data_IF_038404549114
#
_entry.id   IF_038404549114
#
_cell.length_a   1.000
_cell.length_b   1.000
_cell.length_c   1.000
_cell.angle_alpha   90.00
_cell.angle_beta   90.00
_cell.angle_gamma   90.00
#
_symmetry.space_group_name_H-M   'P 1'
#
loop_
_entity.id
_entity.type
_entity.pdbx_description
1 polymer ?
#
# COMPACT_ATOMS: atom_id res chain seq x y z
N UNK A 1 5.10 -4.31 50.83
CA UNK A 1 6.13 -3.83 49.53
C UNK A 1 6.76 -3.10 49.46
N UNK A 2 8.03 -3.43 48.84
CA UNK A 2 9.48 -2.03 49.07
C UNK A 2 8.43 -0.96 48.44
N UNK A 3 9.57 0.21 48.87
CA UNK A 3 9.17 1.55 48.29
C UNK A 3 9.60 1.54 46.53
N UNK A 4 10.45 1.10 46.37
CA UNK A 4 11.05 0.21 45.07
C UNK A 4 9.96 -0.12 44.19
N UNK A 5 9.62 -1.31 44.49
CA UNK A 5 8.07 -1.91 43.85
C UNK A 5 6.79 -1.03 43.33
N UNK A 6 6.86 -0.16 44.96
CA UNK A 6 5.46 1.08 44.38
C UNK A 6 5.55 1.71 43.47
N UNK A 7 6.73 2.19 43.13
CA UNK A 7 7.65 3.18 42.02
C UNK A 7 7.41 2.68 40.86
N UNK A 8 7.85 1.49 41.06
CA UNK A 8 7.96 0.62 39.32
C UNK A 8 6.53 0.50 38.94
N UNK A 9 5.73 -0.55 39.80
CA UNK A 9 4.36 0.02 39.64
C UNK A 9 3.28 0.91 38.93
N UNK A 10 3.67 2.57 39.51
CA UNK A 10 3.13 3.79 39.48
C UNK A 10 3.92 3.82 38.03
N UNK A 11 5.27 3.78 37.64
CA UNK A 11 5.49 3.82 36.04
C UNK A 11 4.74 2.98 35.25
N UNK A 12 4.93 1.77 35.62
CA UNK A 12 4.16 1.10 34.82
C UNK A 12 2.86 1.27 34.62
N UNK A 13 1.93 2.06 35.49
CA UNK A 13 0.69 2.25 35.11
C UNK A 13 0.47 3.76 34.56
N UNK A 14 1.54 4.49 34.72
CA UNK A 14 1.52 6.01 33.85
C UNK A 14 1.83 5.44 31.97
N UNK A 15 2.94 4.29 31.51
CA UNK A 15 3.29 3.91 30.38
C UNK A 15 2.28 3.38 29.96
N UNK A 16 1.23 2.59 30.53
CA UNK A 16 -0.10 1.77 30.46
C UNK A 16 -0.89 3.05 30.01
N UNK A 17 -0.65 3.66 30.24
CA UNK A 17 -2.25 5.21 30.70
C UNK A 17 -2.10 5.21 29.23
N UNK A 18 -0.10 6.08 29.08
CA UNK A 18 0.40 6.86 27.89
C UNK A 18 0.24 6.08 26.71
N UNK A 19 0.00 4.74 26.56
CA UNK A 19 0.17 4.13 25.05
C UNK A 19 -1.31 3.69 24.95
N UNK A 20 -2.27 3.51 26.27
CA UNK A 20 -3.78 3.36 25.90
C UNK A 20 -4.56 5.24 25.43
N UNK A 21 -3.95 5.91 25.75
CA UNK A 21 -4.16 6.78 25.62
C UNK A 21 -4.14 7.56 23.74
N UNK A 22 -2.54 7.07 23.49
CA UNK A 22 -2.09 7.02 22.25
C UNK A 22 -3.05 6.47 21.20
N UNK A 23 -3.07 5.40 21.95
CA UNK A 23 -3.67 3.99 21.15
C UNK A 23 -5.04 4.96 20.44
N UNK A 24 -6.23 5.73 21.74
CA UNK A 24 -7.53 6.42 21.68
C UNK A 24 -7.54 7.24 20.40
N UNK A 25 -6.40 8.19 20.95
CA UNK A 25 -6.26 9.42 19.73
C UNK A 25 -5.42 8.58 18.31
N UNK A 26 -5.36 7.60 18.17
CA UNK A 26 -4.81 6.92 17.00
C UNK A 26 -6.07 6.88 16.48
N UNK A 27 -6.74 5.96 16.88
CA UNK A 27 -8.02 5.24 16.74
C UNK A 27 -9.11 6.44 16.22
N UNK A 28 -9.35 7.61 16.46
CA UNK A 28 -10.18 8.64 16.67
C UNK A 28 -9.87 9.76 15.26
N UNK A 29 -8.60 10.01 15.72
CA UNK A 29 -7.70 11.26 14.43
C UNK A 29 -7.55 10.42 13.07
N UNK A 30 -7.19 9.16 12.91
CA UNK A 30 -7.51 8.40 11.97
C UNK A 30 -8.69 7.86 11.16
N UNK A 31 -9.71 7.96 12.22
CA UNK A 31 -11.03 7.30 11.59
C UNK A 31 -11.04 5.66 11.38
N UNK A 32 -10.30 4.53 12.15
CA UNK A 32 -10.24 3.70 11.52
C UNK A 32 -11.35 2.66 11.37
N UNK A 33 -12.57 3.43 11.96
CA UNK A 33 -13.51 2.67 12.28
C UNK A 33 -14.29 2.75 10.41
N UNK A 34 -13.89 3.39 9.91
CA UNK A 34 -14.32 4.18 8.54
C UNK A 34 -13.48 3.51 7.21
N UNK A 35 -12.35 2.83 8.09
CA UNK A 35 -11.70 2.55 6.99
C UNK A 35 -11.89 1.73 5.68
N UNK A 36 -11.67 1.84 4.03
CA UNK A 36 -12.34 1.12 3.30
C UNK A 36 -11.67 -0.31 3.38
N UNK A 37 -12.84 -1.17 3.26
CA UNK A 37 -12.55 -3.11 3.00
C UNK A 37 -11.93 -3.22 1.58
N UNK A 38 -11.36 -3.90 1.91
CA UNK A 38 -10.73 -4.12 0.16
C UNK A 38 -11.71 -5.42 -0.45
N UNK A 39 -11.79 -4.32 -1.67
CA UNK A 39 -12.64 -5.41 -2.36
C UNK A 39 -12.26 -5.61 -3.77
N UNK A 40 -12.18 -7.14 -3.78
CA UNK A 40 -11.70 -7.95 -4.47
C UNK A 40 -12.18 -7.69 -6.03
N UNK A 41 -13.47 -7.37 -6.03
CA UNK A 41 -14.15 -7.13 -7.38
C UNK A 41 -13.11 -6.17 -8.17
N UNK A 42 -12.86 -4.80 -7.47
CA UNK A 42 -12.35 -3.79 -7.96
C UNK A 42 -10.69 -4.24 -8.63
N UNK A 43 -10.33 -5.01 -8.24
CA UNK A 43 -8.54 -5.65 -8.42
C UNK A 43 -9.12 -6.18 -10.53
N UNK A 44 -10.60 -6.79 -10.10
CA UNK A 44 -10.71 -7.48 -11.67
C UNK A 44 -11.53 -6.21 -13.29
N UNK A 45 -12.22 -5.62 -12.36
CA UNK A 45 -12.74 -4.40 -13.05
C UNK A 45 -12.01 -3.15 -13.23
N UNK A 46 -10.97 -3.03 -14.72
CA UNK A 46 -10.46 -2.51 -14.97
C UNK A 46 -10.80 -1.88 -15.79
N UNK A 47 -10.66 0.17 -16.49
CA UNK A 47 -11.34 0.52 -17.70
C UNK A 47 -10.18 0.22 -18.95
N UNK A 48 -11.44 -0.55 -20.04
CA UNK A 48 -10.52 -1.15 -21.11
C UNK A 48 -10.65 -0.17 -22.25
N UNK A 49 -9.79 -0.38 -23.37
CA UNK A 49 -10.20 0.52 -24.85
C UNK A 49 -10.72 -0.28 -25.15
N UNK A 50 -12.40 0.69 -25.27
CA UNK A 50 -13.24 0.24 -26.14
C UNK A 50 -13.19 -0.02 -27.63
N UNK A 51 -13.32 -0.67 -28.63
CA UNK A 51 -13.11 -0.76 -29.71
C UNK A 51 -14.63 -1.38 -30.71
N UNK A 52 -14.39 -0.72 -31.99
CA UNK A 52 -15.33 -0.55 -32.51
C UNK A 52 -15.36 -1.93 -34.06
N UNK A 53 -16.16 -2.28 -34.11
CA UNK A 53 -16.24 -3.87 -35.29
C UNK A 53 -17.28 -3.27 -36.16
N UNK A 54 -16.68 -3.51 -37.75
CA UNK A 54 -18.13 -3.78 -38.70
C UNK A 54 -18.95 -4.48 -38.64
N UNK A 55 -19.90 -4.95 -39.36
CA UNK A 55 -20.73 -5.97 -39.03
C UNK A 55 -20.50 -7.36 -39.27
N UNK A 56 -18.83 -7.51 -39.74
CA UNK A 56 -17.94 -8.77 -40.29
C UNK A 56 -17.20 -8.78 -39.01
N UNK A 57 -17.03 -8.26 -38.46
CA UNK A 57 -16.15 -8.36 -36.48
C UNK A 57 -14.88 -7.94 -37.20
N UNK A 58 -14.90 -7.09 -38.03
CA UNK A 58 -13.15 -6.09 -38.44
C UNK A 58 -13.29 -5.00 -37.79
N UNK A 59 -12.51 -4.81 -37.26
CA UNK A 59 -11.63 -3.80 -36.70
C UNK A 59 -11.89 -2.06 -37.70
N UNK A 60 -13.00 -1.07 -37.07
CA UNK A 60 -13.04 0.21 -37.42
C UNK A 60 -11.92 0.76 -36.77
N UNK A 61 -11.77 1.13 -35.70
CA UNK A 61 -11.26 2.07 -35.22
C UNK A 61 -11.18 1.76 -33.17
N UNK A 62 -10.55 2.30 -32.39
CA UNK A 62 -10.18 1.78 -31.13
C UNK A 62 -10.38 3.67 -30.73
N UNK A 63 -11.46 3.12 -29.83
CA UNK A 63 -12.07 4.23 -28.85
C UNK A 63 -10.89 5.00 -28.08
N UNK A 64 -9.57 5.57 -28.53
CA UNK A 64 -8.66 5.81 -26.97
C UNK A 64 -9.40 7.11 -25.98
N UNK A 65 -9.50 6.40 -24.67
CA UNK A 65 -10.18 7.21 -23.61
C UNK A 65 -8.63 8.37 -22.98
N UNK A 66 -8.67 8.21 -21.31
CA UNK A 66 -7.85 8.32 -20.95
C UNK A 66 -6.60 7.79 -20.56
N UNK A 67 -6.93 6.69 -20.87
CA UNK A 67 -6.13 5.33 -20.57
C UNK A 67 -6.58 4.66 -22.03
N UNK A 68 -5.49 3.85 -21.96
CA UNK A 68 -5.28 2.93 -22.84
C UNK A 68 -4.35 0.89 -22.65
N UNK A 69 -5.67 0.45 -22.01
CA UNK A 69 -5.34 -0.84 -21.50
C UNK A 69 -5.92 -1.91 -22.14
N UNK A 70 -4.68 -2.76 -22.65
CA UNK A 70 -5.26 -4.45 -22.94
C UNK A 70 -4.97 -5.00 -21.54
N UNK A 71 -5.66 -5.99 -21.51
CA UNK A 71 -5.61 -6.96 -20.44
C UNK A 71 -5.11 -8.51 -20.87
N UNK A 72 -3.41 -8.58 -20.35
CA UNK A 72 -2.96 -9.61 -20.51
C UNK A 72 -3.37 -10.44 -19.47
N UNK A 73 -2.81 -12.16 -19.68
CA UNK A 73 -2.76 -12.53 -18.49
C UNK A 73 -1.16 -12.80 -18.08
N UNK A 74 -0.98 -13.27 -16.82
CA UNK A 74 0.49 -13.06 -16.45
C UNK A 74 0.77 -14.54 -17.13
N UNK A 75 0.61 -15.24 -17.51
CA UNK A 75 1.56 -16.50 -18.83
C UNK A 75 1.95 -15.56 -19.85
N UNK A 76 1.02 -14.51 -20.25
CA UNK A 76 1.78 -13.94 -21.26
C UNK A 76 2.54 -13.09 -21.33
N UNK A 77 3.12 -12.70 -20.36
CA UNK A 77 4.07 -11.83 -19.77
C UNK A 77 5.54 -12.72 -19.49
N UNK A 78 6.42 -12.50 -20.20
CA UNK A 78 7.77 -13.15 -20.35
C UNK A 78 8.37 -13.09 -18.66
N UNK A 79 8.96 -14.60 -17.98
CA UNK A 79 9.10 -14.12 -16.86
C UNK A 79 10.23 -13.15 -16.46
N UNK A 80 11.15 -12.53 -17.38
CA UNK A 80 12.14 -11.47 -17.35
C UNK A 80 11.79 -10.73 -16.76
N UNK A 81 10.62 -9.81 -17.32
CA UNK A 81 9.78 -9.01 -17.78
C UNK A 81 9.34 -8.71 -16.47
N UNK A 82 8.56 -10.11 -15.52
CA UNK A 82 7.97 -9.95 -14.13
C UNK A 82 8.84 -10.17 -13.39
N UNK A 83 10.01 -10.67 -13.69
CA UNK A 83 11.45 -10.40 -13.27
C UNK A 83 11.90 -8.72 -12.65
N UNK A 84 11.84 -8.42 -14.12
CA UNK A 84 12.50 -6.93 -13.90
C UNK A 84 11.47 -6.06 -13.04
N UNK A 85 10.12 -6.12 -13.14
CA UNK A 85 9.00 -5.39 -12.07
C UNK A 85 9.24 -5.68 -10.92
N UNK A 86 9.85 -6.87 -10.28
CA UNK A 86 9.71 -7.20 -8.77
C UNK A 86 11.20 -6.64 -8.67
N UNK A 87 12.40 -6.82 -9.07
CA UNK A 87 13.63 -6.10 -8.73
C UNK A 87 13.52 -5.04 -8.77
N UNK A 88 12.29 -3.83 -9.35
CA UNK A 88 12.67 -2.50 -9.61
C UNK A 88 11.88 -2.18 -7.88
N UNK A 89 10.66 -2.70 -8.14
CA UNK A 89 9.81 -2.58 -7.21
C UNK A 89 9.56 -3.17 -6.13
N UNK A 90 10.00 -4.03 -6.01
CA UNK A 90 9.95 -4.62 -4.24
C UNK A 90 10.68 -6.40 -4.62
N UNK A 91 12.31 -6.05 -4.10
CA UNK A 91 13.07 -6.99 -4.69
C UNK A 91 12.91 -8.14 -3.45
N UNK A 92 11.68 -7.94 -2.22
CA UNK A 92 11.69 -9.04 -1.49
C UNK A 92 9.90 -9.80 -1.53
N UNK A 93 9.35 -9.16 -2.67
CA UNK A 93 7.86 -9.57 -3.04
C UNK A 93 7.14 -11.00 -2.46
N UNK A 94 8.44 -11.83 -2.70
CA UNK A 94 7.77 -13.50 -2.18
C UNK A 94 8.51 -13.60 -0.97
N UNK A 95 9.06 -12.94 -0.14
CA UNK A 95 9.55 -13.08 1.50
C UNK A 95 8.59 -12.29 2.46
N UNK A 96 7.06 -11.79 1.77
CA UNK A 96 6.36 -11.07 3.02
C UNK A 96 5.22 -10.86 2.40
N UNK A 97 4.06 -10.80 3.22
CA UNK A 97 2.78 -10.77 2.74
C UNK A 97 2.08 -9.60 2.89
N UNK A 98 2.76 -8.97 2.38
CA UNK A 98 1.88 -7.31 1.57
C UNK A 98 2.71 -6.29 2.04
N UNK A 99 3.60 -6.29 3.02
CA UNK A 99 4.34 -5.27 3.91
C UNK A 99 5.67 -5.74 4.32
N UNK A 100 6.64 -5.35 3.66
CA UNK A 100 7.89 -5.37 4.00
C UNK A 100 8.19 -4.67 5.01
N UNK A 101 8.62 -5.64 5.96
CA UNK A 101 8.60 -4.69 7.33
C UNK A 101 10.24 -4.26 7.56
N UNK A 102 11.50 -4.93 6.72
CA UNK A 102 12.78 -4.49 6.88
C UNK A 102 12.95 -3.19 6.29
N UNK A 103 12.02 -3.57 5.01
CA UNK A 103 12.37 -2.04 3.88
C UNK A 103 11.59 -0.91 4.71
N UNK A 104 10.91 -0.88 5.64
CA UNK A 104 10.37 0.24 6.03
C UNK A 104 11.47 0.40 7.06
N UNK A 105 12.35 -0.23 7.67
CA UNK A 105 13.14 0.23 8.83
C UNK A 105 14.41 0.63 8.16
N UNK A 106 14.98 0.04 6.98
CA UNK A 106 15.60 0.31 5.95
C UNK A 106 15.70 1.66 5.53
N UNK A 107 14.52 2.31 4.84
CA UNK A 107 14.50 3.34 4.32
C UNK A 107 14.58 4.60 5.55
N UNK A 108 13.48 3.91 6.86
CA UNK A 108 13.91 4.77 7.90
C UNK A 108 15.37 5.80 8.09
N UNK A 109 15.91 4.46 8.43
CA UNK A 109 17.45 4.66 8.30
C UNK A 109 18.13 6.08 7.44
N UNK A 110 17.87 5.13 6.27
CA UNK A 110 18.66 6.13 4.95
C UNK A 110 18.34 7.75 5.22
N UNK A 111 17.10 7.62 5.39
CA UNK A 111 16.01 8.87 5.25
C UNK A 111 16.88 9.45 6.55
N UNK A 112 16.97 9.25 7.49
CA UNK A 112 17.26 9.80 8.26
C UNK A 112 19.13 10.10 8.55
N UNK A 113 19.62 9.28 7.85
CA UNK A 113 21.12 9.17 7.60
C UNK A 113 21.46 10.46 6.66
N UNK A 114 20.50 10.33 5.38
CA UNK A 114 20.34 11.79 4.38
C UNK A 114 19.73 12.63 4.64
N UNK A 115 19.10 12.99 5.70
CA UNK A 115 18.46 14.04 6.07
C UNK A 115 17.45 14.26 4.51
N UNK A 116 16.85 13.84 3.78
CA UNK A 116 16.09 13.37 3.18
C UNK A 116 15.01 12.54 3.04
N UNK A 117 13.55 12.83 2.49
CA UNK A 117 12.68 11.49 2.40
C UNK A 117 13.29 10.76 0.81
N UNK A 118 14.30 10.51 0.53
CA UNK A 118 14.81 9.85 -0.87
C UNK A 118 14.13 8.06 -0.92
N UNK A 119 14.20 7.75 -0.03
CA UNK A 119 13.77 6.12 -0.23
C UNK A 119 12.25 5.99 0.15
N UNK A 120 11.46 5.33 -0.70
CA UNK A 120 10.29 4.70 -0.51
C UNK A 120 10.19 3.02 0.01
N UNK A 121 9.43 2.89 1.05
CA UNK A 121 9.20 1.39 1.32
C UNK A 121 7.99 0.94 0.95
N UNK A 122 7.22 1.71 -0.01
CA UNK A 122 6.21 0.82 -0.58
C UNK A 122 6.27 -0.85 -1.13
N UNK A 123 5.85 -1.32 -0.96
CA UNK A 123 5.41 -2.87 -1.85
C UNK A 123 4.48 -2.91 -2.74
N UNK A 124 4.81 -3.76 -4.10
CA UNK A 124 3.79 -4.13 -5.10
C UNK A 124 2.50 -3.89 -4.74
N UNK A 125 2.17 -4.86 -3.45
CA UNK A 125 1.01 -4.99 -2.81
C UNK A 125 0.21 -3.57 -2.40
N UNK A 126 0.93 -3.24 -1.66
CA UNK A 126 0.59 -1.42 -1.03
C UNK A 126 0.14 -0.88 -2.52
N UNK A 127 0.98 -0.78 -3.33
CA UNK A 127 0.77 0.14 -5.09
C UNK A 127 -0.65 -0.23 -5.22
N UNK A 128 -0.63 -1.42 -5.09
CA UNK A 128 -1.73 -1.76 -5.92
C UNK A 128 -2.99 -1.30 -5.10
N UNK A 129 -2.95 -2.08 -3.71
CA UNK A 129 -4.15 -1.06 -2.84
C UNK A 129 -4.03 0.17 -3.11
N UNK A 130 -3.61 0.84 -3.20
CA UNK A 130 -3.57 2.20 -3.62
C UNK A 130 -4.52 2.56 -4.54
N UNK A 131 -3.96 2.15 -5.86
CA UNK A 131 -4.26 2.24 -6.98
C UNK A 131 -5.71 1.83 -7.20
N UNK A 132 -6.10 0.78 -6.44
CA UNK A 132 -7.55 0.23 -6.64
C UNK A 132 -8.47 0.26 -5.54
N UNK A 133 -8.02 1.30 -4.49
CA UNK A 133 -9.28 1.64 -3.77
C UNK A 133 -9.42 2.89 -2.79
N UNK A 134 -7.71 2.99 -2.75
CA UNK A 134 -7.72 4.55 -2.03
C UNK A 134 -7.35 5.66 -2.78
N UNK A 135 -7.74 6.93 -2.60
CA UNK A 135 -8.05 8.39 -3.49
C UNK A 135 -6.28 8.15 -3.74
N UNK A 136 -6.15 9.35 -4.87
CA UNK A 136 -5.08 9.75 -5.19
C UNK A 136 -4.65 10.95 -4.32
N UNK A 137 -4.82 11.60 -3.23
CA UNK A 137 -4.15 12.32 -2.07
C UNK A 137 -3.02 11.84 -1.33
N UNK A 138 -2.37 12.71 -1.13
CA UNK A 138 -1.01 12.80 -0.71
C UNK A 138 -1.19 12.68 0.77
N UNK A 139 -2.12 12.21 1.47
CA UNK A 139 -1.90 12.54 3.15
C UNK A 139 -1.73 11.23 4.04
N UNK A 140 -2.03 11.61 5.52
CA UNK A 140 -0.56 10.66 5.97
C UNK A 140 -1.96 9.41 6.32
N UNK A 141 -3.57 10.10 6.49
CA UNK A 141 -4.36 9.06 6.84
C UNK A 141 -4.53 7.72 5.55
N UNK A 142 -4.24 8.74 4.25
CA UNK A 142 -3.93 7.18 3.08
C UNK A 142 -3.03 6.39 3.19
N UNK A 143 -1.91 7.10 3.63
CA UNK A 143 -0.87 6.36 3.74
C UNK A 143 -0.57 5.11 5.03
N UNK A 144 -1.47 4.73 5.69
CA UNK A 144 -2.11 4.77 7.01
C UNK A 144 -3.07 3.39 6.58
N UNK A 145 -4.05 3.75 5.47
CA UNK A 145 -4.53 2.70 4.89
C UNK A 145 -3.77 2.08 3.74
N UNK A 146 -3.15 2.51 3.04
CA UNK A 146 -2.34 1.75 2.49
C UNK A 146 -1.86 -0.22 2.63
#
# INVERSE_FOLDING_TARGET
MSKAKKRWIILLSIFIGVILAASLTFYFVFDVKNWQKLDASKLTVLAQTSTLYDGQENIITTLKGSENRTLVTIDDIPLHTQQAFIAAEDVRFYEHSGIDVYRIFGALRSNLQSGSLAEGASTITQQLAKLTHLSSEKTLRRKLEE
#
